data_IF_283207674986
#
_entry.id   IF_283207674986
#
_cell.length_a   1.000
_cell.length_b   1.000
_cell.length_c   1.000
_cell.angle_alpha   90.00
_cell.angle_beta   90.00
_cell.angle_gamma   90.00
#
_symmetry.space_group_name_H-M   'P 1'
#
loop_
_entity.id
_entity.type
_entity.pdbx_description
1 polymer ?
#
# COMPACT_ATOMS: atom_id res chain seq x y z
N UNK A 1 -33.59 -8.63 -5.04
CA UNK A 1 -32.34 -8.51 -4.26
C UNK A 1 -31.95 -7.39 -3.87
N UNK A 2 -31.70 -6.63 -2.78
CA UNK A 2 -31.80 -4.96 -2.55
C UNK A 2 -30.43 -4.70 -2.49
N UNK A 3 -30.44 -3.65 -3.57
CA UNK A 3 -28.47 -3.46 -4.21
C UNK A 3 -27.85 -3.15 -3.15
N UNK A 4 -27.44 -3.40 -2.28
CA UNK A 4 -26.61 -2.31 -1.23
C UNK A 4 -25.28 -1.36 -2.09
N UNK A 5 -25.51 0.00 -1.61
CA UNK A 5 -24.49 0.54 -1.89
C UNK A 5 -23.41 0.65 -1.11
N UNK A 6 -22.17 0.83 -1.83
CA UNK A 6 -20.59 0.81 -0.83
C UNK A 6 -19.77 2.57 -1.45
N UNK A 7 -19.91 3.14 -0.10
CA UNK A 7 -18.85 4.10 -0.49
C UNK A 7 -17.86 4.10 0.40
N UNK A 8 -16.55 4.61 0.15
CA UNK A 8 -15.59 5.18 0.78
C UNK A 8 -15.63 5.83 1.25
N UNK A 9 -15.54 5.82 2.81
CA UNK A 9 -16.05 6.37 4.53
C UNK A 9 -14.35 7.41 5.06
N UNK A 10 -13.15 6.56 4.41
CA UNK A 10 -11.60 6.99 5.09
C UNK A 10 -10.93 6.75 4.23
N UNK A 11 -9.80 7.14 4.03
CA UNK A 11 -8.13 7.29 3.28
C UNK A 11 -7.49 7.33 4.15
N UNK A 12 -6.07 6.94 4.28
CA UNK A 12 -4.77 7.37 5.25
C UNK A 12 -3.65 6.80 4.30
N UNK A 13 -2.94 7.08 4.41
CA UNK A 13 -1.38 7.00 3.41
C UNK A 13 -0.03 6.90 5.00
N UNK A 14 0.67 6.24 4.53
CA UNK A 14 2.22 6.68 4.80
C UNK A 14 3.18 6.35 4.01
N UNK A 15 4.37 7.35 3.84
CA UNK A 15 4.99 7.68 3.33
C UNK A 15 6.75 8.07 3.91
N UNK A 16 6.95 7.17 3.85
CA UNK A 16 8.70 6.68 3.93
C UNK A 16 9.36 8.46 4.34
N UNK A 17 10.41 8.22 5.22
CA UNK A 17 10.99 9.94 5.40
C UNK A 17 11.98 10.21 4.66
N UNK A 18 12.68 9.31 3.98
CA UNK A 18 13.73 9.42 2.97
C UNK A 18 13.21 9.43 2.05
N UNK A 19 14.28 10.70 1.34
CA UNK A 19 14.11 11.00 -0.38
C UNK A 19 14.91 11.15 -0.91
N UNK A 20 15.14 10.26 -2.02
CA UNK A 20 15.61 10.38 -3.20
C UNK A 20 15.42 11.17 -4.20
N UNK A 21 16.34 12.23 -4.46
CA UNK A 21 15.83 13.10 -5.81
C UNK A 21 16.35 12.83 -6.89
N UNK A 22 16.08 13.65 -8.21
CA UNK A 22 17.07 12.56 -9.34
C UNK A 22 18.10 12.96 -9.49
N UNK A 23 18.78 14.39 -8.59
CA UNK A 23 19.93 14.63 -8.58
C UNK A 23 21.10 13.74 -7.98
N UNK A 24 20.25 13.01 -7.11
CA UNK A 24 20.99 12.11 -6.15
C UNK A 24 21.18 11.07 -6.64
N UNK A 25 19.78 10.53 -7.72
CA UNK A 25 20.13 9.03 -8.11
C UNK A 25 20.93 9.35 -9.41
N UNK A 26 21.53 10.62 -9.87
CA UNK A 26 21.94 10.43 -11.11
C UNK A 26 23.60 10.29 -10.65
N UNK A 27 23.91 10.22 -9.06
CA UNK A 27 24.91 9.93 -8.62
C UNK A 27 25.26 8.36 -8.44
N UNK A 28 24.10 7.35 -8.88
CA UNK A 28 24.20 6.22 -8.43
C UNK A 28 24.11 5.41 -10.02
N UNK A 29 23.32 5.80 -11.06
CA UNK A 29 23.25 5.21 -12.36
C UNK A 29 22.65 6.29 -13.20
N UNK A 30 23.83 5.92 -14.73
CA UNK A 30 23.52 7.16 -15.45
C UNK A 30 22.38 7.74 -15.73
N UNK A 31 22.00 9.09 -15.70
CA UNK A 31 20.80 9.18 -15.82
C UNK A 31 20.59 11.24 -15.88
N UNK A 32 19.42 12.06 -15.74
CA UNK A 32 19.89 13.12 -15.49
C UNK A 32 18.06 13.17 -14.62
N UNK A 33 18.07 14.47 -14.33
CA UNK A 33 16.62 15.15 -13.80
C UNK A 33 15.91 15.53 -14.84
N UNK A 34 16.07 16.02 -16.22
CA UNK A 34 15.38 16.07 -17.36
C UNK A 34 15.11 14.68 -18.00
N UNK A 35 16.20 14.16 -17.97
CA UNK A 35 15.74 12.54 -18.51
C UNK A 35 14.56 11.95 -18.04
N UNK A 36 14.24 12.00 -16.54
CA UNK A 36 13.38 11.60 -15.93
C UNK A 36 11.98 12.08 -15.85
N UNK A 37 12.42 13.46 -15.06
CA UNK A 37 11.13 14.36 -15.16
C UNK A 37 10.19 14.33 -16.45
N UNK A 38 10.62 14.67 -18.00
CA UNK A 38 10.11 14.26 -19.11
C UNK A 38 9.57 13.18 -19.29
N UNK A 39 9.91 12.07 -18.74
CA UNK A 39 9.71 10.77 -19.68
C UNK A 39 8.08 10.43 -18.11
N UNK A 40 8.25 11.10 -16.92
CA UNK A 40 7.81 10.32 -16.27
C UNK A 40 7.47 11.05 -15.21
N UNK A 41 7.45 12.33 -14.97
CA UNK A 41 7.05 13.35 -14.34
C UNK A 41 7.54 13.46 -12.57
N UNK A 42 8.69 12.01 -12.32
CA UNK A 42 8.91 12.52 -11.30
C UNK A 42 9.99 12.82 -10.77
N UNK A 43 10.06 13.58 -9.77
CA UNK A 43 11.71 14.57 -9.11
C UNK A 43 11.86 13.92 -8.20
N UNK A 44 11.02 13.61 -7.19
CA UNK A 44 11.57 12.07 -6.31
C UNK A 44 11.10 11.28 -6.20
N UNK A 45 11.74 10.17 -5.46
CA UNK A 45 10.93 8.85 -4.48
C UNK A 45 11.25 8.61 -3.43
N UNK A 46 10.12 7.96 -2.55
CA UNK A 46 10.59 8.07 -1.03
C UNK A 46 10.81 6.68 -1.21
N UNK A 47 11.78 6.02 0.48
CA UNK A 47 12.38 5.04 0.64
C UNK A 47 12.55 4.67 2.01
N UNK A 48 12.22 3.27 2.40
CA UNK A 48 12.17 2.97 3.69
C UNK A 48 13.86 2.95 3.69
N UNK A 49 13.98 3.40 5.58
CA UNK A 49 15.03 2.79 6.41
C UNK A 49 15.05 1.71 6.95
N UNK A 50 16.14 0.63 6.91
CA UNK A 50 16.15 -0.26 7.61
C UNK A 50 15.75 0.42 9.43
N UNK A 51 14.88 -0.56 10.52
CA UNK A 51 13.96 -1.59 10.12
C UNK A 51 13.00 -1.71 9.56
N UNK A 52 11.99 -0.69 9.13
CA UNK A 52 10.83 -0.24 8.50
C UNK A 52 10.37 -0.82 7.49
N UNK A 53 8.84 -2.40 8.48
CA UNK A 53 8.14 -3.59 7.91
C UNK A 53 7.55 -2.47 6.75
N UNK A 54 6.80 -3.74 5.46
CA UNK A 54 5.71 -3.02 4.98
C UNK A 54 4.42 -2.88 5.94
N UNK A 55 4.53 -4.34 6.66
CA UNK A 55 3.31 -4.17 8.15
C UNK A 55 3.05 -2.64 8.44
N UNK A 56 4.12 -2.13 9.03
CA UNK A 56 4.55 -0.98 9.93
C UNK A 56 3.72 0.26 8.74
N UNK A 57 4.73 0.53 7.51
CA UNK A 57 3.89 1.38 6.87
C UNK A 57 1.95 1.67 6.74
N UNK A 58 1.58 0.22 6.50
CA UNK A 58 0.24 0.00 6.13
C UNK A 58 -0.56 -0.30 7.28
N UNK A 59 0.09 -0.71 8.82
CA UNK A 59 -0.91 -0.17 9.76
C UNK A 59 -1.14 1.43 10.09
N UNK A 60 -0.01 2.47 9.75
CA UNK A 60 0.21 3.72 10.25
C UNK A 60 -0.94 3.97 8.96
N UNK A 61 -0.90 3.59 7.76
CA UNK A 61 -2.07 3.86 6.62
C UNK A 61 -3.22 3.72 6.90
N UNK A 62 -3.72 2.62 7.80
CA UNK A 62 -4.50 1.78 8.11
C UNK A 62 -5.36 2.71 9.46
N UNK A 63 -4.53 3.42 10.49
CA UNK A 63 -4.61 4.00 11.32
C UNK A 63 -5.11 5.53 11.07
N UNK A 64 -4.75 5.85 10.19
CA UNK A 64 -5.45 7.35 9.42
C UNK A 64 -6.60 6.53 8.74
N UNK A 65 -6.52 5.99 8.34
CA UNK A 65 -8.08 6.06 7.28
C UNK A 65 -9.01 5.64 8.09
N UNK A 66 -8.39 4.41 9.61
CA UNK A 66 -9.71 4.30 10.41
C UNK A 66 -9.71 5.51 11.09
N UNK A 67 -9.02 6.23 11.38
CA UNK A 67 -9.59 7.57 12.38
C UNK A 67 -10.63 8.60 11.41
N UNK A 68 -10.08 8.87 10.20
CA UNK A 68 -11.07 9.46 8.98
C UNK A 68 -12.28 9.11 9.56
N UNK A 69 -12.33 7.55 8.85
CA UNK A 69 -13.50 7.21 8.93
C UNK A 69 -14.22 7.08 10.56
N UNK A 70 -13.88 6.98 11.20
CA UNK A 70 -14.44 7.00 13.17
C UNK A 70 -14.81 5.81 12.87
N UNK A 71 -14.16 4.55 12.53
CA UNK A 71 -13.83 3.25 12.44
C UNK A 71 -13.57 2.13 13.39
N UNK A 72 -13.42 1.85 14.52
CA UNK A 72 -13.17 1.15 15.42
C UNK A 72 -12.17 -0.48 14.39
N UNK A 73 -11.27 -0.66 15.44
CA UNK A 73 -10.54 -1.73 14.67
C UNK A 73 -11.21 -3.15 14.87
N UNK A 74 -11.93 -3.45 16.14
CA UNK A 74 -12.75 -4.11 16.23
C UNK A 74 -14.22 -4.03 15.52
N UNK A 75 -14.29 -3.41 14.69
CA UNK A 75 -15.66 -3.48 13.88
C UNK A 75 -15.21 -3.38 12.74
N UNK A 76 -13.77 -3.79 11.82
CA UNK A 76 -13.64 -3.97 10.76
C UNK A 76 -13.76 -5.51 10.38
N UNK A 77 -14.61 -5.92 9.28
CA UNK A 77 -14.55 -7.51 8.81
C UNK A 77 -14.08 -8.00 8.15
N UNK A 78 -12.86 -7.46 7.37
CA UNK A 78 -12.41 -7.83 6.54
C UNK A 78 -10.92 -6.98 5.94
N UNK A 79 -9.93 -7.05 5.86
CA UNK A 79 -8.53 -6.61 5.44
C UNK A 79 -8.13 -7.47 4.08
N UNK A 80 -7.60 -6.53 3.28
CA UNK A 80 -7.25 -7.10 1.87
C UNK A 80 -6.57 -6.14 1.66
N UNK A 81 -4.89 -6.85 2.11
CA UNK A 81 -3.96 -5.90 1.41
C UNK A 81 -3.55 -6.18 0.02
N UNK A 82 -3.31 -5.55 -0.83
CA UNK A 82 -2.38 -5.46 -2.46
C UNK A 82 -1.21 -4.98 -2.12
N UNK A 83 -0.48 -6.00 -2.46
CA UNK A 83 0.98 -6.08 -2.13
C UNK A 83 1.58 -7.04 -3.11
N UNK A 84 2.83 -6.47 -4.05
CA UNK A 84 4.07 -7.17 -4.47
C UNK A 84 5.42 -7.74 -4.04
N UNK A 85 5.64 -6.70 -2.53
CA UNK A 85 6.54 -6.92 -1.54
C UNK A 85 5.97 -7.40 0.00
N UNK A 86 5.45 -8.93 0.03
CA UNK A 86 5.17 -9.31 1.37
C UNK A 86 6.58 -9.47 2.29
N UNK A 87 6.15 -8.62 3.37
CA UNK A 87 7.25 -9.21 4.70
C UNK A 87 7.26 -10.49 4.89
N UNK A 88 6.42 -11.30 4.21
CA UNK A 88 6.75 -13.11 4.15
C UNK A 88 6.27 -13.93 3.40
N UNK A 89 6.20 -15.15 3.05
CA UNK A 89 5.64 -15.80 2.75
C UNK A 89 4.36 -16.16 2.92
N UNK A 90 3.86 -15.88 4.32
CA UNK A 90 2.60 -16.23 4.68
C UNK A 90 1.54 -15.07 4.44
N UNK A 91 2.08 -14.19 3.76
CA UNK A 91 0.85 -12.91 3.74
C UNK A 91 1.33 -11.35 5.09
N UNK A 92 1.04 -10.21 4.59
CA UNK A 92 1.05 -9.19 5.78
C UNK A 92 0.05 -8.84 5.58
N UNK A 93 -1.32 -9.35 5.76
CA UNK A 93 -2.76 -8.53 6.07
C UNK A 93 -2.64 -9.43 7.46
N UNK A 94 -2.62 -10.08 7.76
CA UNK A 94 -2.76 -10.91 8.83
C UNK A 94 -1.87 -9.75 10.33
N UNK A 95 -0.51 -10.04 10.22
CA UNK A 95 0.19 -8.86 10.86
C UNK A 95 -0.31 -7.99 11.12
N UNK A 96 -0.87 -6.81 10.26
CA UNK A 96 -1.81 -6.04 9.97
C UNK A 96 -2.68 -5.93 11.24
N UNK A 97 -3.84 -7.01 10.79
CA UNK A 97 -4.65 -7.58 11.42
C UNK A 97 -4.41 -7.51 12.80
N UNK A 98 -2.92 -7.75 13.13
CA UNK A 98 -2.55 -8.04 14.73
C UNK A 98 -2.76 -6.55 15.32
N UNK A 99 -1.62 -5.65 14.50
CA UNK A 99 -1.09 -4.73 15.12
C UNK A 99 -2.28 -3.34 14.82
N UNK A 100 -3.25 -3.80 14.12
CA UNK A 100 -4.41 -2.94 14.53
C UNK A 100 -5.05 -2.90 16.09
N UNK A 101 -5.07 -4.41 16.25
CA UNK A 101 -6.17 -5.26 17.05
C UNK A 101 -7.64 -5.38 16.53
N UNK A 102 -7.39 -5.40 15.08
CA UNK A 102 -8.53 -5.97 14.50
C UNK A 102 -9.16 -7.36 14.35
N UNK A 103 -9.15 -7.75 15.93
CA UNK A 103 -9.87 -9.22 16.20
C UNK A 103 -10.02 -10.29 15.28
N UNK A 104 -11.60 -9.71 14.94
CA UNK A 104 -12.88 -10.12 14.12
C UNK A 104 -12.74 -10.60 12.72
N UNK A 105 -11.24 -9.51 12.51
CA UNK A 105 -11.91 -8.94 11.07
C UNK A 105 -10.73 -10.47 10.46
N UNK A 106 -11.04 -11.20 9.30
CA UNK A 106 -10.99 -12.43 7.71
C UNK A 106 -9.42 -11.10 7.32
N UNK A 107 -8.35 -11.51 7.52
CA UNK A 107 -7.44 -10.68 6.86
C UNK A 107 -6.35 -11.66 5.43
N UNK A 108 -6.05 -11.18 4.29
CA UNK A 108 -5.49 -11.77 3.41
C UNK A 108 -4.96 -11.14 2.43
N UNK A 109 -4.00 -11.46 1.81
CA UNK A 109 -3.25 -10.45 0.63
C UNK A 109 -3.49 -10.80 -0.90
N UNK A 110 -3.53 -10.03 -1.53
CA UNK A 110 -3.42 -10.60 -3.07
C UNK A 110 -2.26 -9.83 -4.11
N UNK A 111 -2.35 -10.45 -4.71
CA UNK A 111 -0.97 -9.86 -5.60
C UNK A 111 -1.30 -9.64 -7.15
N UNK A 112 -1.48 -8.32 -7.55
CA UNK A 112 -1.80 -8.29 -8.47
C UNK A 112 -1.45 -7.04 -9.66
N UNK A 113 0.15 -6.83 -8.93
CA UNK A 113 1.13 -5.65 -8.98
C UNK A 113 0.37 -4.62 -9.31
N UNK A 114 0.67 -4.01 -10.19
CA UNK A 114 0.44 -2.19 -9.74
C UNK A 114 -1.37 -2.23 -10.07
N UNK A 115 -2.35 -3.12 -10.56
CA UNK A 115 -3.79 -3.29 -10.55
C UNK A 115 -4.45 -3.75 -9.15
N UNK A 116 -3.73 -4.29 -8.08
CA UNK A 116 -4.10 -4.87 -7.01
C UNK A 116 -4.60 -3.82 -6.26
N UNK A 117 -4.60 -2.80 -6.19
CA UNK A 117 -5.70 -1.91 -5.30
C UNK A 117 -6.85 -1.81 -5.61
N UNK A 118 -7.11 -1.69 -7.15
CA UNK A 118 -8.15 -1.90 -8.10
C UNK A 118 -8.73 -3.11 -7.97
N UNK A 119 -8.35 -4.22 -7.82
CA UNK A 119 -8.66 -5.51 -7.21
C UNK A 119 -9.24 -5.76 -6.29
N UNK A 120 -8.90 -5.24 -4.74
CA UNK A 120 -8.82 -4.84 -3.58
C UNK A 120 -10.18 -4.25 -3.71
N UNK A 121 -10.35 -3.37 -4.10
CA UNK A 121 -11.49 -2.39 -3.91
C UNK A 121 -12.64 -2.96 -4.74
N UNK A 122 -12.72 -3.82 -6.14
CA UNK A 122 -13.74 -4.93 -6.46
C UNK A 122 -14.43 -5.94 -5.89
N UNK A 123 -13.33 -6.90 -4.85
CA UNK A 123 -13.32 -7.68 -4.07
C UNK A 123 -14.13 -6.94 -3.00
N UNK A 124 -13.83 -6.21 -2.44
CA UNK A 124 -14.13 -5.78 -0.74
C UNK A 124 -15.55 -5.34 -1.58
N UNK A 125 -16.23 -4.73 -2.33
CA UNK A 125 -17.25 -3.88 -2.79
C UNK A 125 -18.11 -5.20 -2.94
N UNK A 126 -17.69 -6.49 -3.64
CA UNK A 126 -18.63 -7.52 -3.85
C UNK A 126 -19.21 -8.13 -2.17
N UNK A 127 -18.12 -8.33 -1.54
CA UNK A 127 -18.20 -8.95 -0.12
C UNK A 127 -19.45 -8.41 0.75
N UNK A 128 -19.56 -6.63 0.43
CA UNK A 128 -20.52 -5.65 1.04
C UNK A 128 -21.53 -5.70 0.65
N UNK A 129 -21.86 -5.64 -1.26
CA UNK A 129 -22.67 -5.67 -1.93
C UNK A 129 -24.01 -7.49 -1.69
N UNK A 130 -23.19 -8.22 -1.18
CA UNK A 130 -23.96 -9.23 -0.68
C UNK A 130 -23.84 -9.83 0.28
N UNK A 131 -23.85 -8.47 1.52
CA UNK A 131 -24.30 -8.77 2.59
C UNK A 131 -23.03 -9.60 3.81
N UNK A 132 -22.10 -9.69 3.28
CA UNK A 132 -21.43 -10.90 4.07
C UNK A 132 -20.49 -9.72 5.21
N UNK A 133 -20.39 -8.87 4.92
CA UNK A 133 -19.58 -7.98 5.42
C UNK A 133 -19.90 -6.28 5.41
N UNK A 134 -19.97 -5.70 6.55
CA UNK A 134 -20.21 -4.01 6.41
C UNK A 134 -19.00 -3.05 6.24
N UNK A 135 -17.84 -3.48 7.31
CA UNK A 135 -16.67 -2.88 6.97
C UNK A 135 -15.42 -3.39 6.51
N UNK A 136 -15.15 -2.83 5.28
CA UNK A 136 -13.96 -3.39 4.90
C UNK A 136 -12.43 -2.73 4.47
N UNK A 137 -11.28 -2.82 5.49
CA UNK A 137 -9.95 -2.17 5.14
C UNK A 137 -9.38 -2.54 3.55
N UNK A 138 -8.86 -1.76 2.81
CA UNK A 138 -8.53 -2.21 1.80
C UNK A 138 -7.03 -1.12 1.81
N UNK A 139 -6.30 -2.06 1.82
CA UNK A 139 -4.86 -1.43 1.72
C UNK A 139 -3.80 -1.72 0.52
N UNK A 140 -2.99 -0.70 -0.20
CA UNK A 140 -1.83 -1.13 -1.20
C UNK A 140 -1.08 -0.63 -0.57
N UNK A 141 0.51 -1.46 -0.57
CA UNK A 141 1.41 -0.69 0.08
C UNK A 141 2.34 -1.95 -0.91
N UNK A 142 3.49 -1.26 -1.09
CA UNK A 142 4.84 -1.86 -1.88
C UNK A 142 6.26 -1.33 -0.75
N UNK A 143 7.17 -1.80 -0.68
CA UNK A 143 8.36 -1.44 -0.44
C UNK A 143 9.60 -1.86 -2.04
N UNK A 144 9.22 -1.47 -2.74
CA UNK A 144 9.76 -2.00 -3.89
C UNK A 144 11.61 -1.55 -4.39
N UNK A 145 11.98 -0.62 -3.62
CA UNK A 145 13.18 -0.35 -3.00
C UNK A 145 14.41 -1.47 -2.60
N UNK A 146 14.05 -2.61 -2.03
CA UNK A 146 14.58 -3.28 -1.98
C UNK A 146 14.23 -4.78 -2.72
N UNK A 147 13.68 -4.53 -4.24
CA UNK A 147 13.85 -5.42 -5.05
C UNK A 147 14.16 -5.07 -6.72
N UNK A 148 14.31 -3.54 -6.41
CA UNK A 148 14.69 -2.95 -7.86
C UNK A 148 16.58 -2.46 -7.73
N UNK A 149 17.04 -3.07 -9.17
CA UNK A 149 18.49 -2.94 -9.36
C UNK A 149 18.36 -1.37 -9.53
N UNK A 150 18.93 -1.37 -8.93
CA UNK A 150 19.91 0.54 -8.83
C UNK A 150 20.74 0.74 -9.40
N UNK A 151 21.29 -0.17 -10.43
CA UNK A 151 22.07 0.27 -11.77
C UNK A 151 21.32 0.10 -12.53
N UNK A 152 19.98 -0.60 -12.64
CA UNK A 152 19.09 -0.29 -14.01
C UNK A 152 18.09 0.65 -14.18
N UNK A 153 18.72 1.90 -15.03
CA UNK A 153 17.83 3.26 -15.12
C UNK A 153 16.48 2.89 -15.41
N UNK A 154 16.25 1.39 -16.53
CA UNK A 154 15.18 1.37 -16.79
C UNK A 154 13.85 1.62 -15.92
N UNK A 155 14.16 0.89 -14.29
CA UNK A 155 13.61 0.91 -12.85
C UNK A 155 13.95 1.29 -11.88
N UNK A 156 14.69 1.67 -11.86
CA UNK A 156 15.32 2.21 -10.06
C UNK A 156 15.04 3.52 -10.40
N UNK A 157 14.90 4.51 -11.66
CA UNK A 157 13.92 5.94 -11.73
C UNK A 157 12.22 5.90 -11.20
N UNK A 158 11.73 5.10 -11.22
CA UNK A 158 10.24 4.91 -11.74
C UNK A 158 9.61 4.70 -9.96
N UNK A 159 10.15 3.63 -9.33
CA UNK A 159 9.46 3.26 -7.91
C UNK A 159 10.13 3.83 -6.88
N UNK A 160 9.51 3.63 -5.47
CA UNK A 160 9.52 3.83 -4.20
C UNK A 160 8.64 3.25 -3.28
N UNK A 161 8.29 3.55 -1.79
CA UNK A 161 8.01 2.90 -1.21
C UNK A 161 6.63 3.79 -0.44
N UNK A 162 5.75 3.36 -0.43
CA UNK A 162 4.68 3.69 0.59
C UNK A 162 3.26 2.27 0.81
N UNK A 163 2.64 3.11 1.58
CA UNK A 163 1.33 2.85 1.98
C UNK A 163 -0.06 3.80 1.82
#
# INVERSE_FOLDING_TARGET
MTNIGVSIIGSGSAIPEISLDNQQLSQIVETSDEWISSRTGISKRQLVNTPVSLCSLATQASREALGQASILPKDIDLIILATSTPDDLFGTACKIQWELGAEKAVAFDITVACSGFLFALVTGSQFIRNGVYQNVLLIGADILSRWIDWEDRRTCVLFGDGA
#
